data_IF_946207624631
#
_entry.id   IF_946207624631
#
_cell.length_a   1.000
_cell.length_b   1.000
_cell.length_c   1.000
_cell.angle_alpha   90.00
_cell.angle_beta   90.00
_cell.angle_gamma   90.00
#
_symmetry.space_group_name_H-M   'P 1'
#
loop_
_entity.id
_entity.type
_entity.pdbx_description
1 polymer ?
#
# COMPACT_ATOMS: atom_id res chain seq x y z
N UNK A 1 -62.73 6.56 9.99
CA UNK A 1 -62.75 5.32 8.99
C UNK A 1 -61.49 6.04 8.32
N UNK A 2 -60.43 5.09 8.04
CA UNK A 2 -59.62 5.52 7.17
C UNK A 2 -58.78 4.24 6.79
N UNK A 3 -58.11 3.28 5.83
CA UNK A 3 -58.57 1.94 5.64
C UNK A 3 -57.28 2.23 5.03
N UNK A 4 -56.85 0.50 5.67
CA UNK A 4 -55.59 -0.02 5.84
C UNK A 4 -55.47 -0.90 4.22
N UNK A 5 -54.74 -0.69 3.35
CA UNK A 5 -54.35 -1.30 2.42
C UNK A 5 -52.57 -2.24 2.69
N UNK A 6 -53.34 -3.41 2.54
CA UNK A 6 -52.03 -4.58 2.79
C UNK A 6 -51.68 -5.33 1.50
N UNK A 7 -50.86 -4.75 1.09
CA UNK A 7 -49.99 -5.74 -0.21
C UNK A 7 -49.23 -6.79 -0.05
N UNK A 8 -49.76 -8.03 -0.41
CA UNK A 8 -49.03 -9.61 -0.21
C UNK A 8 -48.30 -9.72 -1.64
N UNK A 9 -47.25 -9.79 -2.03
CA UNK A 9 -46.38 -10.43 -2.82
C UNK A 9 -46.03 -11.72 -2.53
N UNK A 10 -46.68 -12.28 -3.95
CA UNK A 10 -47.03 -13.47 -4.55
C UNK A 10 -45.18 -13.91 -4.70
N UNK A 11 -44.72 -15.12 -4.22
CA UNK A 11 -43.71 -16.21 -4.96
C UNK A 11 -44.12 -16.63 -6.25
N UNK A 12 -43.34 -16.48 -7.30
CA UNK A 12 -43.05 -16.85 -8.63
C UNK A 12 -41.63 -17.58 -8.48
N UNK A 13 -42.23 -19.18 -8.50
CA UNK A 13 -40.30 -19.77 -8.78
C UNK A 13 -40.71 -20.65 -9.89
N UNK A 14 -40.50 -20.48 -10.91
CA UNK A 14 -40.67 -20.99 -12.39
C UNK A 14 -39.31 -22.14 -12.13
N UNK A 15 -39.44 -23.20 -12.05
CA UNK A 15 -38.40 -24.03 -12.62
C UNK A 15 -38.32 -24.75 -13.95
N UNK A 16 -36.37 -24.47 -13.62
CA UNK A 16 -35.57 -24.51 -14.76
C UNK A 16 -35.72 -26.26 -14.89
N UNK A 17 -36.29 -26.38 -15.57
CA UNK A 17 -36.18 -28.48 -16.23
C UNK A 17 -35.04 -28.41 -17.66
N UNK A 18 -33.63 -28.67 -17.08
CA UNK A 18 -32.67 -28.84 -17.61
C UNK A 18 -32.35 -30.30 -18.23
N UNK A 19 -33.01 -30.56 -19.54
CA UNK A 19 -32.54 -31.66 -20.08
C UNK A 19 -31.13 -32.13 -20.31
N UNK A 20 -30.58 -33.06 -19.73
CA UNK A 20 -29.21 -34.03 -19.82
C UNK A 20 -29.69 -34.17 -21.19
N UNK A 21 -28.84 -33.95 -22.19
CA UNK A 21 -28.01 -34.48 -23.44
C UNK A 21 -26.75 -34.90 -23.44
N UNK A 22 -26.96 -36.16 -23.36
CA UNK A 22 -25.82 -37.03 -23.20
C UNK A 22 -24.60 -36.56 -24.65
N UNK A 23 -23.31 -36.44 -24.46
CA UNK A 23 -22.14 -36.37 -24.52
C UNK A 23 -21.69 -37.49 -25.52
N UNK A 24 -21.51 -37.47 -27.20
CA UNK A 24 -20.89 -38.61 -27.93
C UNK A 24 -19.25 -38.54 -27.15
N UNK A 25 -19.33 -39.64 -26.57
CA UNK A 25 -17.87 -40.03 -26.47
C UNK A 25 -16.90 -40.13 -27.90
N UNK A 26 -15.89 -39.44 -27.74
CA UNK A 26 -15.59 -39.37 -29.28
C UNK A 26 -13.94 -40.38 -29.03
N UNK A 27 -14.35 -41.28 -29.67
CA UNK A 27 -12.83 -42.36 -29.67
C UNK A 27 -11.93 -41.80 -30.49
N UNK A 28 -10.81 -41.65 -29.92
CA UNK A 28 -8.96 -41.26 -30.29
C UNK A 28 -8.58 -42.28 -31.79
N UNK A 29 -8.17 -41.47 -32.60
CA UNK A 29 -7.45 -42.36 -33.29
C UNK A 29 -5.77 -41.56 -33.09
N UNK A 30 -4.87 -42.23 -33.28
CA UNK A 30 -3.28 -42.33 -33.56
C UNK A 30 -2.75 -41.27 -33.12
N UNK A 31 -1.61 -42.37 -32.16
CA UNK A 31 0.10 -42.05 -32.05
C UNK A 31 0.63 -41.14 -33.49
N UNK A 32 0.76 -39.93 -33.28
CA UNK A 32 1.91 -38.98 -33.85
C UNK A 32 2.91 -38.29 -32.71
N UNK A 33 3.91 -38.71 -32.93
CA UNK A 33 5.09 -38.53 -31.62
C UNK A 33 5.09 -36.66 -31.83
N UNK A 34 5.20 -36.39 -31.02
CA UNK A 34 5.22 -35.33 -30.41
C UNK A 34 6.88 -34.63 -29.76
N UNK A 35 7.42 -33.97 -30.00
CA UNK A 35 8.60 -33.51 -29.53
C UNK A 35 8.06 -32.79 -28.46
N UNK A 36 9.04 -34.09 -27.07
CA UNK A 36 8.80 -33.75 -25.86
C UNK A 36 9.60 -32.34 -25.57
N UNK A 37 8.48 -31.10 -25.19
CA UNK A 37 8.86 -29.79 -25.32
C UNK A 37 10.47 -30.16 -23.79
N UNK A 38 11.70 -29.72 -24.02
CA UNK A 38 12.37 -29.17 -23.01
C UNK A 38 11.79 -28.84 -21.92
N UNK A 39 12.52 -29.11 -20.93
CA UNK A 39 12.10 -28.52 -19.56
C UNK A 39 13.12 -27.33 -19.29
N UNK A 40 12.93 -26.40 -19.95
CA UNK A 40 13.86 -25.29 -19.06
C UNK A 40 13.64 -24.94 -17.74
N UNK A 41 14.51 -25.83 -17.01
CA UNK A 41 14.93 -25.56 -15.60
C UNK A 41 15.34 -24.38 -15.34
N UNK A 42 13.84 -23.59 -14.95
CA UNK A 42 13.99 -22.06 -14.22
C UNK A 42 14.70 -22.45 -13.04
N UNK A 43 16.19 -22.03 -13.06
CA UNK A 43 17.15 -21.82 -11.83
C UNK A 43 16.72 -20.25 -11.57
N UNK A 44 15.48 -20.39 -10.85
CA UNK A 44 16.19 -18.96 -10.10
C UNK A 44 17.09 -18.72 -10.01
N UNK A 45 17.30 -17.35 -9.91
CA UNK A 45 18.50 -16.81 -10.24
C UNK A 45 18.53 -16.22 -8.55
N UNK A 46 19.90 -17.09 -7.67
CA UNK A 46 19.77 -16.58 -6.37
C UNK A 46 20.16 -15.19 -5.81
N UNK A 47 18.43 -15.48 -5.28
CA UNK A 47 18.07 -13.97 -4.30
C UNK A 47 19.36 -13.58 -3.25
N UNK A 48 20.07 -13.11 -3.97
CA UNK A 48 21.15 -12.50 -2.95
C UNK A 48 20.64 -11.70 -1.94
N UNK A 49 20.00 -12.52 -0.89
CA UNK A 49 19.52 -11.57 0.23
C UNK A 49 20.50 -10.69 1.36
N UNK A 50 20.71 -9.65 0.36
CA UNK A 50 21.21 -8.34 0.82
C UNK A 50 20.91 -8.67 2.45
N UNK A 51 21.13 -9.28 3.45
CA UNK A 51 20.87 -9.40 4.78
C UNK A 51 20.32 -7.45 5.20
N UNK A 52 19.62 -7.76 5.29
CA UNK A 52 18.96 -6.62 5.77
C UNK A 52 20.01 -5.53 6.68
N UNK A 53 20.24 -4.72 6.89
CA UNK A 53 20.72 -3.70 7.24
C UNK A 53 19.26 -3.15 8.17
N UNK A 54 19.72 -3.53 9.36
CA UNK A 54 18.51 -2.48 9.81
C UNK A 54 18.83 -1.04 9.88
N UNK A 55 17.77 -0.66 9.39
CA UNK A 55 17.97 0.88 9.59
C UNK A 55 17.07 0.99 11.18
N UNK A 56 18.16 0.42 12.35
CA UNK A 56 17.98 0.77 13.29
C UNK A 56 17.77 2.50 12.81
N UNK A 57 16.30 3.38 12.84
CA UNK A 57 16.72 5.01 13.53
C UNK A 57 18.03 4.76 14.60
N UNK A 58 19.84 4.78 14.03
CA UNK A 58 20.37 5.35 15.38
C UNK A 58 19.57 6.52 16.04
N UNK A 59 19.39 5.91 17.55
CA UNK A 59 18.88 6.92 18.48
C UNK A 59 19.90 7.72 18.25
N UNK A 60 20.32 8.90 17.46
CA UNK A 60 21.24 9.90 17.77
C UNK A 60 20.51 10.50 18.66
N UNK A 61 20.83 10.81 20.01
CA UNK A 61 20.10 11.78 20.69
C UNK A 61 20.65 13.28 20.02
N UNK A 62 19.65 13.85 19.15
CA UNK A 62 20.14 14.95 18.65
C UNK A 62 21.01 15.90 18.98
N UNK A 63 22.03 15.99 18.78
CA UNK A 63 23.36 16.97 19.80
C UNK A 63 22.67 18.21 20.47
N UNK A 64 22.21 18.67 21.11
CA UNK A 64 21.50 19.50 22.22
C UNK A 64 22.40 20.80 21.98
N UNK A 65 23.68 21.24 21.41
CA UNK A 65 24.39 22.09 21.40
C UNK A 65 23.68 23.21 20.29
N UNK A 66 22.64 23.70 21.23
CA UNK A 66 22.43 25.11 20.75
C UNK A 66 22.91 25.95 21.82
N UNK A 67 23.80 27.15 21.31
CA UNK A 67 24.17 28.42 22.13
C UNK A 67 23.31 28.83 22.76
N UNK A 68 24.02 28.76 24.08
CA UNK A 68 23.36 29.54 25.65
C UNK A 68 23.05 30.86 25.50
N UNK A 69 21.85 31.27 24.50
CA UNK A 69 20.56 32.57 24.53
C UNK A 69 19.83 32.73 25.94
N UNK A 70 19.47 33.89 25.81
CA UNK A 70 18.84 34.25 27.29
C UNK A 70 17.03 33.30 26.98
N UNK A 71 17.00 32.94 27.97
CA UNK A 71 15.79 31.86 28.18
C UNK A 71 14.88 31.38 26.94
N UNK A 72 15.13 30.25 27.05
CA UNK A 72 14.80 28.61 26.79
C UNK A 72 13.67 28.34 27.40
N UNK A 73 12.22 28.93 27.25
CA UNK A 73 11.07 28.49 27.50
C UNK A 73 11.61 26.80 26.98
N UNK A 74 11.55 26.11 28.66
CA UNK A 74 11.49 24.76 28.10
C UNK A 74 10.50 24.14 26.78
N UNK A 75 10.89 23.74 25.50
CA UNK A 75 9.94 23.51 24.10
C UNK A 75 9.74 21.81 24.66
N UNK A 76 8.49 21.83 25.44
CA UNK A 76 7.71 20.56 25.27
C UNK A 76 8.79 19.52 24.66
N UNK A 77 9.24 18.50 25.06
CA UNK A 77 10.12 17.00 24.23
C UNK A 77 8.80 16.50 23.36
N UNK A 78 9.11 16.31 21.87
CA UNK A 78 7.75 15.59 21.27
C UNK A 78 7.89 14.32 21.85
N UNK A 79 6.33 13.66 21.79
CA UNK A 79 5.74 12.41 22.87
C UNK A 79 5.78 11.24 21.56
N UNK A 80 6.99 11.11 20.41
CA UNK A 80 7.00 10.15 19.52
C UNK A 80 8.68 10.16 19.37
N UNK A 81 8.83 8.79 19.07
CA UNK A 81 10.27 8.24 18.87
C UNK A 81 10.96 8.36 17.54
N UNK A 82 9.81 8.34 16.42
CA UNK A 82 10.09 7.93 15.00
C UNK A 82 9.14 8.79 14.07
N UNK A 83 8.99 8.88 13.01
CA UNK A 83 8.34 9.20 11.77
C UNK A 83 7.98 8.40 11.00
N UNK A 84 6.53 7.72 10.09
CA UNK A 84 6.41 7.08 9.41
C UNK A 84 6.00 7.58 8.46
N UNK A 85 6.15 6.69 6.74
CA UNK A 85 5.20 7.58 5.66
C UNK A 85 4.60 6.10 5.59
N UNK A 86 3.03 6.16 5.56
CA UNK A 86 2.75 4.67 5.24
C UNK A 86 1.98 5.31 3.64
N UNK A 87 1.70 4.34 2.65
CA UNK A 87 1.06 4.08 1.56
C UNK A 87 0.20 3.13 1.16
N UNK A 88 -1.00 3.45 0.22
CA UNK A 88 -2.29 2.41 0.60
C UNK A 88 -1.06 0.98 -0.36
N UNK A 89 -1.38 0.05 0.34
CA UNK A 89 -0.53 -1.57 -0.35
C UNK A 89 -1.08 -1.47 -1.81
N UNK A 90 -1.72 -1.51 -2.56
CA UNK A 90 -2.31 -1.81 -3.92
C UNK A 90 -1.12 -0.40 -4.61
N UNK A 91 -1.55 0.50 -4.29
CA UNK A 91 -0.58 1.76 -5.25
C UNK A 91 0.74 1.22 -4.82
N UNK A 92 1.11 0.70 -3.61
CA UNK A 92 2.72 0.52 -3.50
C UNK A 92 3.00 -0.57 -4.20
N UNK A 93 2.08 -1.87 -4.58
CA UNK A 93 2.21 -2.81 -5.02
C UNK A 93 2.77 -2.66 -6.95
N UNK A 94 1.71 -1.45 -7.32
CA UNK A 94 1.14 -0.90 -8.36
C UNK A 94 2.52 -0.21 -8.61
N UNK A 95 3.12 0.68 -8.19
CA UNK A 95 4.16 1.63 -8.30
C UNK A 95 5.08 1.01 -8.00
N UNK A 96 5.50 -0.59 -7.96
CA UNK A 96 6.92 -1.33 -7.78
C UNK A 96 6.83 -2.00 -8.84
N UNK A 97 5.26 -2.58 -9.14
CA UNK A 97 5.41 -3.32 -10.57
C UNK A 97 5.98 -2.24 -11.93
N UNK A 98 5.49 -1.21 -12.40
CA UNK A 98 5.60 -0.12 -12.78
C UNK A 98 7.71 0.53 -13.06
N UNK A 99 7.68 0.57 -11.90
CA UNK A 99 8.49 0.77 -11.52
C UNK A 99 10.32 0.14 -11.42
N UNK A 100 9.69 -1.05 -10.84
CA UNK A 100 10.93 -2.05 -10.52
C UNK A 100 10.31 -3.35 -11.41
N UNK A 101 9.91 -3.59 -11.52
CA UNK A 101 9.20 -4.82 -11.95
C UNK A 101 9.56 -5.24 -13.55
N UNK A 102 8.78 -4.31 -14.48
CA UNK A 102 8.82 -4.24 -15.85
C UNK A 102 10.18 -3.78 -16.37
N UNK A 103 10.91 -2.93 -16.09
CA UNK A 103 12.12 -2.13 -16.27
C UNK A 103 13.51 -3.20 -15.97
N UNK A 104 13.01 -4.27 -14.50
CA UNK A 104 14.20 -6.01 -14.33
C UNK A 104 14.23 -6.54 -15.06
N UNK A 105 12.83 -6.89 -15.91
CA UNK A 105 12.55 -8.37 -15.94
C UNK A 105 11.51 -8.52 -17.30
N UNK A 106 12.25 -7.27 -18.79
CA UNK A 106 11.80 -6.77 -19.83
C UNK A 106 11.16 -8.09 -20.57
N UNK A 107 11.72 -9.54 -20.94
CA UNK A 107 11.13 -10.42 -21.08
C UNK A 107 9.90 -10.96 -20.67
N UNK A 108 9.74 -11.09 -19.71
CA UNK A 108 8.53 -11.28 -19.01
C UNK A 108 7.23 -10.53 -19.19
N UNK A 109 7.48 -9.47 -18.66
CA UNK A 109 6.42 -8.07 -18.10
C UNK A 109 6.43 -6.89 -19.42
N UNK A 110 7.49 -6.84 -19.64
CA UNK A 110 7.19 -5.32 -20.86
C UNK A 110 6.36 -5.68 -21.39
N UNK A 111 5.97 -3.82 -21.39
CA UNK A 111 4.61 -3.22 -22.20
C UNK A 111 3.28 -4.04 -21.75
N UNK A 112 3.49 -5.18 -20.94
CA UNK A 112 1.98 -5.63 -20.29
C UNK A 112 1.43 -4.78 -19.19
N UNK A 113 0.31 -4.51 -18.97
CA UNK A 113 -0.01 -4.16 -18.04
C UNK A 113 -0.50 -4.98 -16.95
N UNK A 114 -0.84 -4.43 -15.47
CA UNK A 114 -1.10 -5.72 -14.73
C UNK A 114 -2.52 -6.03 -14.70
N UNK A 115 -3.34 -5.39 -14.91
CA UNK A 115 -5.08 -5.85 -15.90
C UNK A 115 -4.79 -7.20 -16.74
N UNK A 116 -3.66 -7.43 -17.34
CA UNK A 116 -3.16 -8.61 -17.98
C UNK A 116 -2.08 -10.08 -17.82
N UNK A 117 -2.27 -9.74 -16.21
CA UNK A 117 -1.74 -10.79 -15.07
C UNK A 117 -2.00 -11.48 -15.29
N UNK A 118 -1.76 -13.26 -14.98
CA UNK A 118 -2.22 -14.38 -14.43
C UNK A 118 -2.12 -13.84 -13.17
N UNK A 119 -3.40 -14.89 -12.12
CA UNK A 119 -2.97 -15.03 -10.90
C UNK A 119 -1.72 -15.60 -10.23
N UNK A 120 -0.69 -16.40 -10.88
CA UNK A 120 0.39 -16.36 -10.86
C UNK A 120 1.54 -15.40 -11.06
N UNK A 121 1.24 -14.71 -11.92
CA UNK A 121 2.29 -13.54 -12.24
C UNK A 121 1.95 -12.71 -11.07
N UNK A 122 0.84 -11.97 -11.22
CA UNK A 122 -0.04 -11.20 -9.55
C UNK A 122 0.94 -11.65 -8.10
N UNK A 123 0.81 -12.90 -8.15
CA UNK A 123 1.46 -13.24 -6.87
C UNK A 123 3.18 -13.14 -7.24
N UNK A 124 3.43 -13.38 -7.96
CA UNK A 124 5.27 -13.02 -8.46
C UNK A 124 5.10 -12.01 -8.42
N UNK A 125 4.37 -10.84 -8.39
CA UNK A 125 4.32 -9.50 -8.61
C UNK A 125 4.39 -9.11 -7.08
N UNK A 126 3.28 -9.41 -5.87
CA UNK A 126 3.09 -9.16 -4.77
C UNK A 126 4.58 -9.65 -4.03
N UNK A 127 5.32 -11.08 -4.36
CA UNK A 127 6.35 -11.25 -3.55
C UNK A 127 7.61 -10.45 -3.80
N UNK A 128 7.45 -10.34 -5.27
CA UNK A 128 8.68 -9.23 -5.69
C UNK A 128 8.41 -7.53 -5.07
N UNK A 129 7.99 -7.15 -4.47
CA UNK A 129 7.29 -5.82 -4.19
C UNK A 129 7.68 -6.27 -2.47
N UNK A 130 7.48 -7.11 -2.36
CA UNK A 130 7.64 -7.98 -0.93
C UNK A 130 6.17 -7.78 -0.24
N UNK A 131 6.10 -8.85 0.26
CA UNK A 131 4.96 -9.05 0.97
C UNK A 131 5.05 -8.52 2.57
N UNK A 132 4.25 -8.01 3.03
CA UNK A 132 3.81 -7.87 4.48
C UNK A 132 5.09 -6.52 4.70
N UNK A 133 6.13 -5.84 3.82
CA UNK A 133 6.83 -4.99 4.04
C UNK A 133 6.56 -3.60 5.19
N UNK A 134 4.86 -3.53 5.34
CA UNK A 134 4.97 -2.28 6.35
C UNK A 134 5.25 -2.80 7.72
N UNK A 135 4.47 -4.53 7.80
CA UNK A 135 4.50 -4.66 9.16
C UNK A 135 5.50 -5.45 9.17
N UNK A 136 6.64 -5.89 8.36
CA UNK A 136 8.15 -5.69 8.43
C UNK A 136 9.26 -4.56 9.13
N UNK A 137 8.21 -3.22 8.66
CA UNK A 137 9.32 -1.95 9.36
C UNK A 137 8.63 -1.55 10.27
N UNK A 138 7.61 -1.62 10.73
CA UNK A 138 6.51 -1.64 12.05
C UNK A 138 6.65 -2.42 13.52
N UNK A 139 7.59 -4.17 12.79
CA UNK A 139 7.72 -4.58 14.21
C UNK A 139 8.86 -5.17 13.74
N UNK A 140 9.59 -5.76 15.02
CA UNK A 140 10.47 -6.10 15.06
C UNK A 140 10.84 -7.43 14.48
N UNK A 141 10.09 -7.73 13.53
CA UNK A 141 10.29 -9.36 13.03
C UNK A 141 10.57 -8.59 11.64
N UNK A 142 11.29 -9.77 10.86
CA UNK A 142 11.81 -9.98 9.62
C UNK A 142 10.12 -10.58 8.81
N UNK A 143 10.19 -10.17 7.64
CA UNK A 143 9.11 -10.17 6.52
C UNK A 143 9.06 -11.96 6.81
N UNK A 144 9.80 -13.21 7.22
CA UNK A 144 9.96 -14.16 6.40
C UNK A 144 9.32 -15.01 7.99
N UNK A 145 9.70 -14.20 9.39
CA UNK A 145 9.46 -14.45 10.49
C UNK A 145 8.14 -14.06 11.08
N UNK A 146 7.78 -13.19 10.64
CA UNK A 146 6.32 -12.41 10.52
C UNK A 146 5.53 -13.57 11.61
N UNK A 147 4.67 -13.09 13.12
CA UNK A 147 4.18 -14.11 13.52
C UNK A 147 3.08 -14.05 12.59
N UNK A 148 1.47 -14.55 13.47
CA UNK A 148 0.16 -14.88 13.11
C UNK A 148 0.03 -13.26 12.58
N UNK A 149 -1.27 -13.22 11.55
CA UNK A 149 -0.86 -11.73 10.93
C UNK A 149 -1.75 -10.53 12.23
N UNK A 150 -2.99 -10.94 13.27
CA UNK A 150 -3.31 -10.60 14.27
C UNK A 150 -2.24 -9.83 15.12
N UNK A 151 -1.17 -11.11 14.91
CA UNK A 151 0.30 -10.30 16.51
C UNK A 151 1.10 -9.11 15.48
N UNK A 152 1.49 -9.07 14.24
CA UNK A 152 2.08 -8.59 13.58
C UNK A 152 0.93 -6.86 13.64
N UNK A 153 -0.37 -7.31 13.84
CA UNK A 153 -1.11 -6.35 13.56
C UNK A 153 -0.64 -5.50 14.90
N UNK A 154 -1.28 -6.37 16.23
CA UNK A 154 -1.56 -5.74 17.05
C UNK A 154 0.34 -4.99 17.62
N UNK A 155 1.36 -5.79 17.14
CA UNK A 155 2.51 -4.75 17.15
C UNK A 155 3.06 -3.39 16.05
N UNK A 156 2.11 -3.54 14.92
CA UNK A 156 2.33 -2.76 14.29
C UNK A 156 1.62 -1.36 14.87
N UNK A 157 0.37 -1.77 15.41
CA UNK A 157 -0.64 -0.64 16.19
C UNK A 157 0.54 0.03 17.10
N UNK A 158 1.05 -0.41 18.39
CA UNK A 158 1.85 -0.36 19.32
C UNK A 158 2.89 0.49 19.14
N UNK A 159 3.29 0.16 17.79
CA UNK A 159 4.34 1.10 17.23
C UNK A 159 4.02 2.25 16.21
N UNK A 160 3.19 2.46 15.77
CA UNK A 160 2.56 3.68 15.00
C UNK A 160 2.06 4.48 16.65
N UNK A 161 1.59 4.16 17.59
CA UNK A 161 1.06 4.93 18.57
C UNK A 161 2.44 5.42 19.32
N UNK A 162 3.67 5.32 18.80
CA UNK A 162 4.96 5.92 19.44
C UNK A 162 5.16 6.88 18.08
N UNK A 163 5.10 6.71 17.11
CA UNK A 163 5.54 7.49 16.20
C UNK A 163 4.63 8.43 15.49
N UNK A 164 5.41 9.52 14.70
CA UNK A 164 4.31 10.56 13.80
C UNK A 164 4.17 9.84 12.23
N UNK A 165 2.68 9.57 12.23
CA UNK A 165 2.19 8.92 11.08
C UNK A 165 1.82 9.88 9.88
N UNK A 166 2.92 9.63 8.77
CA UNK A 166 1.86 10.29 7.77
C UNK A 166 1.36 9.27 6.95
N UNK A 167 0.74 9.57 5.85
CA UNK A 167 0.32 8.69 4.18
C UNK A 167 0.54 9.52 3.31
N UNK A 168 0.92 8.83 2.69
CA UNK A 168 1.98 9.35 1.00
C UNK A 168 0.66 9.80 0.05
N UNK A 169 -1.04 9.51 0.11
CA UNK A 169 -1.94 9.75 -0.97
C UNK A 169 -2.66 10.87 0.31
N UNK A 170 -2.17 11.45 1.26
CA UNK A 170 -2.81 12.38 2.03
C UNK A 170 -1.57 13.77 2.54
N UNK A 171 -0.79 13.69 1.45
CA UNK A 171 0.64 14.48 1.43
C UNK A 171 0.38 16.11 2.58
N UNK A 172 -0.66 16.70 2.21
CA UNK A 172 -0.75 17.76 2.34
C UNK A 172 -0.89 17.79 4.05
N UNK A 173 -2.29 16.88 4.38
CA UNK A 173 -2.57 16.77 5.70
C UNK A 173 -1.17 16.30 6.63
N UNK A 174 -0.45 15.26 6.10
CA UNK A 174 0.84 14.93 6.24
C UNK A 174 1.83 15.99 6.61
N UNK A 175 2.16 17.15 5.66
CA UNK A 175 2.72 18.34 5.72
C UNK A 175 1.98 18.99 6.89
N UNK A 176 1.04 19.89 7.46
CA UNK A 176 0.48 20.23 8.02
C UNK A 176 0.58 19.32 9.41
N UNK A 177 0.49 18.32 9.86
CA UNK A 177 1.24 17.84 10.85
C UNK A 177 3.02 17.59 11.34
N UNK A 178 3.25 17.31 9.90
CA UNK A 178 4.54 17.63 9.87
C UNK A 178 5.50 19.06 10.36
N UNK A 179 4.09 19.86 10.35
CA UNK A 179 4.61 21.23 10.55
C UNK A 179 3.87 21.82 12.08
N UNK A 180 3.46 21.10 12.61
CA UNK A 180 3.15 21.06 14.31
C UNK A 180 4.47 20.84 15.06
N UNK A 181 5.66 20.26 14.45
CA UNK A 181 6.24 19.57 15.32
C UNK A 181 7.85 19.75 14.48
N UNK A 182 7.69 20.16 13.27
CA UNK A 182 9.05 20.70 12.23
C UNK A 182 8.71 21.42 11.67
N UNK A 183 8.64 23.10 12.30
CA UNK A 183 7.97 24.22 11.16
C UNK A 183 9.09 24.60 9.77
N UNK A 184 10.23 24.19 9.88
CA UNK A 184 10.90 24.19 8.92
C UNK A 184 10.75 23.66 7.65
N UNK A 185 10.22 22.38 7.64
CA UNK A 185 9.71 21.37 6.89
C UNK A 185 8.87 22.49 5.27
N UNK A 186 7.77 23.20 6.56
CA UNK A 186 7.23 24.26 5.29
C UNK A 186 8.39 25.29 4.35
N UNK A 187 9.26 25.57 5.08
CA UNK A 187 10.07 26.95 5.20
C UNK A 187 10.54 26.38 3.29
N UNK A 188 10.88 25.01 3.17
CA UNK A 188 11.41 24.56 2.26
C UNK A 188 10.78 23.96 0.82
N UNK A 189 9.81 24.49 0.89
CA UNK A 189 8.21 23.14 0.20
C UNK A 189 8.55 23.71 -1.20
N UNK A 190 9.16 24.77 -1.88
CA UNK A 190 9.35 25.34 -3.23
C UNK A 190 10.34 24.57 -3.69
N UNK A 191 11.33 23.82 -2.88
CA UNK A 191 12.30 23.06 -3.36
C UNK A 191 11.96 21.96 -3.27
N UNK A 192 10.97 21.38 -2.89
CA UNK A 192 10.80 20.02 -2.90
C UNK A 192 10.02 19.73 -4.61
N UNK A 193 10.43 19.10 -5.45
CA UNK A 193 9.82 18.84 -6.61
C UNK A 193 9.07 17.28 -6.41
N UNK A 194 8.40 17.60 -6.11
CA UNK A 194 7.28 16.28 -6.33
C UNK A 194 7.07 15.79 -7.46
N UNK A 195 8.39 14.76 -7.77
CA UNK A 195 8.25 14.01 -8.72
C UNK A 195 6.92 12.87 -8.81
N UNK A 196 5.89 13.62 -8.73
CA UNK A 196 4.50 13.04 -8.42
C UNK A 196 3.42 12.84 -9.60
N UNK A 197 3.69 13.70 -10.59
CA UNK A 197 2.67 14.35 -11.21
C UNK A 197 3.23 14.16 -12.90
N UNK A 198 4.09 14.79 -13.25
CA UNK A 198 4.12 15.46 -14.78
C UNK A 198 4.29 13.81 -15.82
N UNK A 199 5.51 13.25 -16.13
CA UNK A 199 5.57 12.39 -17.29
C UNK A 199 5.37 11.28 -17.28
N UNK A 200 4.92 10.77 -15.82
CA UNK A 200 4.99 9.07 -16.27
C UNK A 200 3.73 8.00 -16.03
N UNK A 201 2.54 8.65 -15.83
CA UNK A 201 1.63 8.13 -14.93
C UNK A 201 -0.20 7.95 -15.65
N UNK A 202 0.31 8.73 -16.81
CA UNK A 202 -0.81 9.04 -18.38
C UNK A 202 -0.68 7.66 -18.85
N UNK A 203 0.21 6.50 -18.27
CA UNK A 203 0.56 5.17 -18.80
C UNK A 203 0.18 4.27 -17.80
N UNK A 204 0.30 4.45 -16.41
CA UNK A 204 0.59 3.64 -15.66
C UNK A 204 -0.93 3.37 -14.99
N UNK A 205 -1.79 2.13 -14.54
CA UNK A 205 -3.09 1.65 -14.21
C UNK A 205 -3.09 2.26 -12.74
N UNK A 206 -4.41 2.63 -12.60
CA UNK A 206 -4.39 3.54 -11.17
C UNK A 206 -5.26 2.22 -10.64
N UNK A 207 -5.46 2.27 -9.62
CA UNK A 207 -6.08 1.01 -8.73
C UNK A 207 -7.75 1.06 -8.59
N UNK A 208 -8.15 2.41 -9.22
CA UNK A 208 -9.92 2.42 -9.45
C UNK A 208 -10.03 1.70 -10.98
N UNK A 209 -9.27 1.64 -11.89
CA UNK A 209 -9.13 1.46 -13.13
C UNK A 209 -8.46 -0.25 -13.39
N UNK A 210 -8.20 -0.50 -12.43
CA UNK A 210 -7.56 -1.93 -12.17
C UNK A 210 -9.06 -3.37 -12.72
N UNK A 211 -9.42 -4.23 -13.30
CA UNK A 211 -10.60 -5.23 -13.60
C UNK A 211 -10.82 -5.68 -11.71
N UNK A 212 -11.90 -5.99 -11.65
CA UNK A 212 -12.38 -6.20 -10.09
C UNK A 212 -11.58 -7.31 -9.92
N UNK A 213 -11.37 -8.40 -10.73
CA UNK A 213 -10.70 -9.79 -10.42
C UNK A 213 -9.01 -9.41 -10.00
N UNK A 214 -8.58 -8.22 -10.23
CA UNK A 214 -7.11 -8.10 -10.29
C UNK A 214 -7.10 -6.94 -9.23
N UNK A 215 -8.47 -6.13 -8.76
CA UNK A 215 -8.19 -5.24 -7.57
C UNK A 215 -8.48 -6.54 -6.34
N UNK A 216 -9.74 -7.44 -6.28
CA UNK A 216 -9.72 -8.25 -5.34
C UNK A 216 -8.66 -9.45 -4.95
N UNK A 217 -7.94 -9.40 -6.10
CA UNK A 217 -6.62 -10.66 -6.07
C UNK A 217 -5.82 -9.58 -5.18
N UNK A 218 -5.15 -8.69 -4.92
CA UNK A 218 -4.26 -7.68 -4.39
C UNK A 218 -5.39 -7.36 -2.88
N UNK A 219 -6.33 -7.42 -2.92
CA UNK A 219 -6.77 -6.64 -1.73
C UNK A 219 -6.58 -8.29 -0.86
N UNK A 220 -7.02 -9.31 -1.01
CA UNK A 220 -7.17 -10.73 -0.06
C UNK A 220 -5.57 -11.05 0.16
N UNK A 221 -4.74 -10.69 -0.68
CA UNK A 221 -3.25 -11.53 -0.70
C UNK A 221 -2.38 -9.85 0.38
N UNK A 222 -2.93 -8.83 0.38
CA UNK A 222 -2.89 -7.90 1.15
C UNK A 222 -3.34 -7.11 2.26
N UNK A 223 -4.37 -8.32 3.03
CA UNK A 223 -4.92 -7.65 3.97
C UNK A 223 -4.49 -7.46 5.51
N UNK A 224 -3.34 -8.13 5.93
CA UNK A 224 -2.82 -7.41 6.82
C UNK A 224 -2.54 -5.99 6.24
N UNK A 225 -1.58 -5.47 5.69
CA UNK A 225 -0.81 -4.19 5.21
C UNK A 225 -2.53 -3.39 4.82
N UNK A 226 -3.56 -3.55 4.27
CA UNK A 226 -4.90 -2.71 4.21
C UNK A 226 -4.67 -2.48 5.80
N UNK A 227 -4.92 -3.33 6.71
CA UNK A 227 -5.39 -3.10 8.47
C UNK A 227 -4.03 -2.29 8.57
N UNK A 228 -3.36 -2.20 8.74
CA UNK A 228 -2.28 -1.85 9.19
C UNK A 228 -2.51 -0.12 8.47
N UNK A 229 -2.53 0.10 7.42
CA UNK A 229 -2.50 1.39 6.44
C UNK A 229 -4.06 2.23 7.17
N UNK A 230 -5.08 0.94 7.51
CA UNK A 230 -5.90 1.89 7.92
C UNK A 230 -5.99 2.62 9.17
N UNK A 231 -5.60 2.09 10.05
CA UNK A 231 -4.61 2.12 11.33
C UNK A 231 -3.85 3.50 11.46
N UNK A 232 -2.97 3.85 10.31
CA UNK A 232 -2.31 4.70 9.58
C UNK A 232 -2.98 5.82 9.68
N UNK A 233 -4.54 5.71 8.76
CA UNK A 233 -5.34 6.54 8.60
C UNK A 233 -5.59 7.34 9.83
N UNK A 234 -6.12 6.78 10.59
CA UNK A 234 -6.92 6.69 11.97
C UNK A 234 -6.05 8.06 12.60
N UNK A 235 -4.47 7.43 13.05
CA UNK A 235 -3.59 7.96 13.51
C UNK A 235 -3.43 9.59 13.38
N UNK A 236 -3.45 9.51 11.76
CA UNK A 236 -3.28 10.64 10.99
C UNK A 236 -4.61 11.52 11.24
N UNK A 237 -5.60 11.28 11.36
CA UNK A 237 -7.06 11.99 11.29
C UNK A 237 -6.94 12.33 12.81
N UNK A 238 -6.38 11.49 13.93
CA UNK A 238 -6.41 12.19 15.04
C UNK A 238 -5.38 13.36 14.89
N UNK A 239 -3.78 12.95 14.76
CA UNK A 239 -3.46 14.12 14.92
C UNK A 239 -3.37 15.58 14.44
N UNK A 240 -4.09 15.67 13.10
CA UNK A 240 -5.08 16.49 12.50
C UNK A 240 -6.26 17.37 13.44
N UNK A 241 -6.70 16.97 14.19
CA UNK A 241 -7.37 17.35 15.74
C UNK A 241 -6.72 18.21 16.02
N UNK A 242 -5.54 18.56 16.33
CA UNK A 242 -4.53 18.84 17.35
C UNK A 242 -3.87 19.76 16.42
N UNK A 243 -3.94 19.79 14.67
CA UNK A 243 -3.21 21.08 14.05
C UNK A 243 -3.88 22.31 14.70
N UNK A 244 -3.62 23.27 15.00
CA UNK A 244 -4.36 24.54 15.26
C UNK A 244 -4.75 25.37 14.21
N UNK A 245 -5.38 25.93 14.40
CA UNK A 245 -6.45 26.83 12.96
C UNK A 245 -5.73 27.58 12.29
N UNK A 246 -4.62 28.27 13.38
CA UNK A 246 -3.23 29.58 12.40
C UNK A 246 -2.54 28.50 11.61
N UNK A 247 -2.61 27.33 11.48
CA UNK A 247 -1.50 26.31 10.72
C UNK A 247 -2.18 26.28 9.63
N UNK A 248 -3.19 25.80 9.51
CA UNK A 248 -4.67 25.17 8.70
C UNK A 248 -4.69 26.21 7.69
N UNK A 249 -5.11 27.79 8.24
CA UNK A 249 -4.96 28.90 7.49
C UNK A 249 -3.96 29.18 6.83
N UNK A 250 -2.54 29.36 7.24
CA UNK A 250 -1.39 29.41 6.46
C UNK A 250 -1.13 28.78 5.47
N UNK A 251 -1.65 26.96 5.79
CA UNK A 251 -1.19 25.85 4.30
C UNK A 251 -2.27 26.96 3.10
N UNK A 252 -3.44 27.29 3.84
CA UNK A 252 -4.44 27.11 2.67
C UNK A 252 -3.62 28.67 1.86
N UNK A 253 -3.72 29.82 2.62
CA UNK A 253 -3.43 30.92 1.99
C UNK A 253 -1.60 30.80 1.35
N UNK A 254 -0.57 29.86 1.64
CA UNK A 254 0.19 28.95 0.26
C UNK A 254 -0.30 28.80 -0.76
N UNK A 255 -1.35 27.65 -0.51
CA UNK A 255 -1.77 26.85 -1.69
C UNK A 255 -2.11 27.40 -2.79
N UNK A 256 -3.16 28.99 -2.12
CA UNK A 256 -3.53 29.71 -3.54
C UNK A 256 -2.66 30.65 -4.14
N UNK A 257 -1.87 30.71 -3.76
CA UNK A 257 -0.41 31.49 -4.56
C UNK A 257 0.07 30.89 -5.19
N UNK A 258 0.46 29.41 -5.17
CA UNK A 258 1.56 28.43 -6.39
C UNK A 258 0.69 28.02 -7.75
#
# INVERSE_FOLDING_TARGET
>A
GGSSSSSSSSSNRQGFQGELREVPIFRSPGHGASPQPREEHLQQPPLHSKQGQHFACPSRRWPRTTPAGPSQTHRPTPNFSCFVLLRNPVNRVLSHYYYFVIKRSPSRFQDRPMSNLTSQELMFVIKSSGLNVMASFLTSHRVVDLPSPDLALAEASASLQQCLVGVLERWEDTLLVLHTVFPWVLMNQSSIKLNVGARKEAAHEQPQTLPTRVRRFLTEHLDLEMRIYDLGLEHLAAELRHVPPGIRREFQQRRGRA
#
